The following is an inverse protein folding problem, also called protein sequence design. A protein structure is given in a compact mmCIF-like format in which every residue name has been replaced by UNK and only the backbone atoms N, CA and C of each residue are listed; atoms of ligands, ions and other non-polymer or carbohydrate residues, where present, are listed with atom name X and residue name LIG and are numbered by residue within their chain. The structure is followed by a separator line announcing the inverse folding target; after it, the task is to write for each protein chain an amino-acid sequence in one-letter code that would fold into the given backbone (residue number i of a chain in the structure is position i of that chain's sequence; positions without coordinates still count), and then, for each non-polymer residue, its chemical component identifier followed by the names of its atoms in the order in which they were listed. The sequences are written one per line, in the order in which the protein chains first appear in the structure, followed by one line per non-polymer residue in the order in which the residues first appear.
data_IF_538991198399
#
_entry.id   IF_538991198399
#
_cell.length_a   1.000
_cell.length_b   1.000
_cell.length_c   1.000
_cell.angle_alpha   90.00
_cell.angle_beta   90.00
_cell.angle_gamma   90.00
#
_symmetry.space_group_name_H-M   'P 1'
#
loop_
_entity.id
_entity.type
_entity.pdbx_description
1 polymer ?
#
# COMPACT_ATOMS: atom_id res chain seq x y z
N UNK A 1 -19.41 -8.09 6.47
CA UNK A 1 -18.44 -7.07 5.99
C UNK A 1 -18.44 -7.44 4.26
N UNK A 2 -17.98 -6.51 3.32
CA UNK A 2 -17.89 -7.03 2.48
C UNK A 2 -16.74 -7.47 2.13
N UNK A 3 -16.36 -8.38 0.97
CA UNK A 3 -15.20 -9.06 1.02
C UNK A 3 -14.25 -8.41 0.61
N UNK A 4 -12.74 -8.96 1.31
CA UNK A 4 -11.76 -8.01 0.76
C UNK A 4 -11.81 -8.10 -0.89
N UNK A 5 -11.92 -9.17 -1.19
CA UNK A 5 -12.20 -8.55 -2.83
C UNK A 5 -13.16 -7.79 -3.33
N UNK A 6 -13.92 -7.07 -2.91
CA UNK A 6 -15.14 -6.16 -3.76
C UNK A 6 -13.92 -5.07 -2.99
N UNK A 7 -13.32 -4.93 -1.84
CA UNK A 7 -12.86 -3.82 -1.11
C UNK A 7 -11.53 -3.34 -2.11
N UNK A 8 -10.97 -4.30 -2.68
CA UNK A 8 -9.64 -4.47 -3.61
C UNK A 8 -10.15 -3.24 -4.59
N UNK A 9 -11.39 -4.44 -5.13
CA UNK A 9 -11.72 -4.34 -6.64
C UNK A 9 -12.46 -2.84 -6.62
N UNK A 10 -12.96 -2.56 -5.48
CA UNK A 10 -13.19 -0.79 -5.67
C UNK A 10 -12.27 0.23 -5.76
N UNK A 11 -10.84 0.01 -4.87
CA UNK A 11 -10.19 1.15 -4.64
C UNK A 11 -8.87 0.88 -6.20
N UNK A 12 -9.28 -0.36 -6.34
CA UNK A 12 -8.20 0.10 -7.94
C UNK A 12 -9.20 0.68 -8.95
N UNK A 13 -10.78 0.32 -8.92
CA UNK A 13 -11.75 1.07 -10.00
C UNK A 13 -11.79 2.71 -9.42
N UNK A 14 -11.35 2.87 -8.16
CA UNK A 14 -11.32 4.31 -7.79
C UNK A 14 -10.16 4.96 -8.69
N UNK A 15 -8.78 4.47 -8.85
CA UNK A 15 -8.17 4.84 -9.20
C UNK A 15 -7.79 5.06 -10.86
N UNK A 16 -8.87 4.94 -11.41
CA UNK A 16 -8.94 4.90 -12.97
C UNK A 16 -8.21 3.08 -13.48
N UNK A 17 -7.84 2.12 -12.82
CA UNK A 17 -7.31 0.97 -13.49
C UNK A 17 -8.40 -0.06 -12.55
N UNK A 18 -9.81 -0.77 -13.34
CA UNK A 18 -10.20 -1.56 -12.95
C UNK A 18 -9.75 -2.78 -12.98
N UNK A 19 -9.34 -3.75 -12.27
CA UNK A 19 -9.09 -5.27 -12.04
C UNK A 19 -9.84 -6.04 -12.93
N UNK A 20 -8.71 -6.82 -14.03
CA UNK A 20 -9.38 -8.13 -14.79
C UNK A 20 -9.19 -9.10 -14.66
N UNK A 21 -9.90 -10.03 -14.94
CA UNK A 21 -9.53 -11.80 -14.43
C UNK A 21 -7.61 -11.48 -15.11
N UNK A 22 -7.13 -10.76 -15.83
CA UNK A 22 -5.56 -10.89 -16.16
C UNK A 22 -4.81 -10.93 -15.00
N UNK A 23 -5.43 -9.47 -14.02
CA UNK A 23 -5.10 -8.83 -12.66
C UNK A 23 -4.71 -9.90 -11.62
N UNK A 24 -5.67 -10.88 -11.46
CA UNK A 24 -5.48 -12.32 -10.10
C UNK A 24 -4.44 -13.39 -10.43
N UNK A 25 -3.82 -13.47 -9.88
CA UNK A 25 -3.18 -14.90 -9.23
C UNK A 25 -4.50 -15.92 -8.94
N UNK A 26 -4.39 -17.54 -9.97
CA UNK A 26 -5.42 -18.48 -10.09
C UNK A 26 -5.04 -18.92 -8.37
N UNK A 27 -6.15 -19.40 -7.88
CA UNK A 27 -6.54 -19.76 -6.72
C UNK A 27 -5.63 -20.94 -6.64
N UNK A 28 -5.07 -22.00 -7.25
CA UNK A 28 -4.89 -23.59 -7.36
C UNK A 28 -2.88 -23.31 -7.05
N UNK A 29 -2.52 -21.56 -7.86
CA UNK A 29 -1.02 -21.28 -7.32
C UNK A 29 -1.34 -20.87 -6.10
N UNK A 30 -2.49 -20.15 -5.48
CA UNK A 30 -1.59 -20.08 -3.83
C UNK A 30 -2.16 -21.39 -3.02
N UNK A 31 -2.97 -22.11 -2.95
CA UNK A 31 -2.81 -23.50 -2.93
C UNK A 31 -1.76 -24.14 -2.67
N UNK A 32 -1.00 -24.33 -3.73
CA UNK A 32 0.20 -24.68 -3.92
C UNK A 32 1.56 -24.29 -2.82
N UNK A 33 1.71 -23.07 -3.10
CA UNK A 33 2.20 -22.05 -2.35
C UNK A 33 2.26 -22.63 -0.58
N UNK A 34 0.86 -22.34 -0.31
CA UNK A 34 0.27 -22.82 1.21
C UNK A 34 0.61 -24.73 1.75
N UNK A 35 0.40 -25.28 0.74
CA UNK A 35 0.93 -26.78 0.43
C UNK A 35 2.38 -27.03 0.90
N UNK A 36 2.84 -26.32 0.21
CA UNK A 36 4.51 -25.90 0.12
C UNK A 36 5.04 -25.58 1.24
N UNK A 37 4.30 -24.27 2.03
CA UNK A 37 4.95 -24.12 3.28
C UNK A 37 3.90 -24.29 4.37
N UNK A 38 3.20 -25.40 4.52
CA UNK A 38 2.34 -25.71 5.50
C UNK A 38 1.82 -25.02 6.52
N UNK A 39 1.29 -23.52 5.73
CA UNK A 39 0.58 -22.88 6.31
C UNK A 39 -0.60 -22.59 5.65
N UNK A 40 -1.54 -21.52 5.47
CA UNK A 40 -3.04 -20.89 5.43
C UNK A 40 -2.73 -19.79 5.55
N UNK A 41 -2.81 -19.16 4.14
CA UNK A 41 -3.21 -17.39 4.06
C UNK A 41 -3.82 -16.93 4.14
N UNK A 42 -3.97 -16.02 5.48
CA UNK A 42 -4.99 -15.18 5.91
C UNK A 42 -5.85 -14.79 4.81
N UNK A 43 -6.92 -14.66 5.03
CA UNK A 43 -8.17 -14.39 3.91
C UNK A 43 -7.96 -12.77 3.47
N UNK A 44 -7.52 -11.38 3.93
CA UNK A 44 -7.26 -10.31 3.77
C UNK A 44 -6.31 -10.36 2.60
N UNK A 45 -5.16 -10.78 3.10
CA UNK A 45 -3.82 -11.06 1.84
C UNK A 45 -4.67 -12.18 0.75
N UNK A 46 -4.88 -13.27 0.97
CA UNK A 46 -5.52 -14.54 -0.21
C UNK A 46 -6.43 -13.62 -1.19
N UNK A 47 -7.32 -12.78 -0.27
CA UNK A 47 -8.56 -12.15 -1.53
C UNK A 47 -7.30 -11.06 -2.36
N UNK A 48 -6.58 -10.03 -1.58
CA UNK A 48 -5.20 -9.84 -2.56
C UNK A 48 -4.95 -10.17 -3.71
N UNK A 49 -4.05 -11.20 -3.51
CA UNK A 49 -3.78 -11.33 -4.57
C UNK A 49 -4.89 -12.21 -5.98
N UNK A 50 -5.60 -12.87 -5.04
CA UNK A 50 -7.10 -13.46 -6.11
C UNK A 50 -7.90 -12.27 -6.84
N UNK A 51 -7.42 -11.01 -6.81
CA UNK A 51 -8.19 -9.84 -7.64
C UNK A 51 -6.72 -9.48 -8.15
N UNK A 52 -5.79 -8.40 -7.65
CA UNK A 52 -4.76 -8.00 -7.89
C UNK A 52 -3.45 -8.26 -7.74
N UNK A 53 -3.24 -9.92 -7.31
CA UNK A 53 -1.94 -10.34 -7.16
C UNK A 53 -1.14 -10.04 -8.77
N UNK A 54 -1.33 -10.04 -9.79
CA UNK A 54 -1.12 -9.67 -11.09
C UNK A 54 -0.42 -8.48 -11.59
N UNK A 55 -1.39 -7.14 -10.68
CA UNK A 55 -1.30 -6.03 -11.18
C UNK A 55 0.47 -5.59 -10.86
N UNK A 56 1.15 -5.64 -12.13
CA UNK A 56 2.40 -5.30 -12.04
C UNK A 56 2.79 -3.48 -12.09
N UNK A 57 1.35 -2.74 -12.21
CA UNK A 57 1.62 -1.25 -12.14
C UNK A 57 1.95 -1.08 -11.21
N UNK A 58 1.28 -1.30 -10.09
CA UNK A 58 1.16 -1.08 -8.94
C UNK A 58 2.10 -1.52 -7.76
N UNK A 59 2.07 -3.43 -7.63
CA UNK A 59 2.51 -4.16 -6.92
C UNK A 59 4.16 -4.17 -6.85
N UNK A 60 4.70 -3.14 -8.58
CA UNK A 60 6.18 -3.63 -8.49
C UNK A 60 6.55 -2.06 -9.06
N UNK A 61 5.82 -1.41 -8.32
CA UNK A 61 6.42 0.49 -8.39
C UNK A 61 7.20 0.96 -7.99
N UNK A 62 7.20 0.63 -6.57
CA UNK A 62 8.38 0.71 -5.64
C UNK A 62 8.65 -0.23 -4.90
N UNK A 63 7.90 -0.94 -3.79
CA UNK A 63 7.85 -1.79 -3.06
C UNK A 63 7.58 -3.43 -3.98
N UNK A 64 8.01 -4.12 -3.85
CA UNK A 64 7.60 -5.45 -4.54
C UNK A 64 7.04 -6.24 -3.99
N UNK A 65 5.47 -6.78 -4.44
CA UNK A 65 4.67 -7.69 -3.78
C UNK A 65 5.53 -9.23 -4.40
N UNK A 66 6.01 -10.19 -3.49
CA UNK A 66 6.32 -11.41 -3.88
C UNK A 66 5.42 -12.21 -4.72
N UNK A 67 5.61 -12.83 -5.40
CA UNK A 67 4.56 -13.75 -5.92
C UNK A 67 4.62 -15.28 -4.98
N UNK A 68 3.38 -15.85 -4.92
CA UNK A 68 3.21 -16.98 -4.07
C UNK A 68 4.42 -17.95 -4.13
N UNK A 69 5.53 -18.29 -5.04
CA UNK A 69 6.10 -19.32 -5.40
C UNK A 69 7.77 -18.70 -4.56
N UNK A 70 7.63 -17.08 -3.90
CA UNK A 70 9.19 -16.70 -3.58
C UNK A 70 8.62 -16.31 -2.29
N UNK A 71 7.39 -17.00 -1.77
CA UNK A 71 7.12 -16.71 -0.39
C UNK A 71 7.93 -17.53 0.71
N UNK A 72 8.07 -16.93 2.10
CA UNK A 72 8.75 -17.51 2.85
C UNK A 72 8.05 -17.63 4.26
N UNK A 73 8.19 -18.45 5.34
CA UNK A 73 7.65 -18.08 6.82
C UNK A 73 8.86 -18.25 7.53
N UNK A 74 9.20 -17.33 8.16
CA UNK A 74 10.27 -16.93 9.10
C UNK A 74 9.41 -16.12 10.80
N UNK A 75 9.92 -17.14 11.80
CA UNK A 75 9.24 -16.94 13.20
C UNK A 75 7.45 -16.72 13.11
N UNK A 76 7.02 -17.42 12.43
CA UNK A 76 5.24 -17.41 11.82
C UNK A 76 4.82 -16.07 11.74
N UNK A 77 5.83 -16.09 10.62
CA UNK A 77 5.18 -14.48 9.32
C UNK A 77 5.15 -14.71 8.39
N UNK A 78 4.10 -15.05 7.54
CA UNK A 78 4.68 -15.60 5.75
C UNK A 78 4.91 -14.00 5.51
N UNK A 79 6.04 -14.01 4.91
CA UNK A 79 6.77 -12.83 3.82
C UNK A 79 6.10 -12.69 2.90
N UNK A 80 5.12 -11.18 2.38
CA UNK A 80 4.64 -11.53 1.38
C UNK A 80 4.71 -10.29 0.26
N UNK A 81 6.20 -9.04 0.91
CA UNK A 81 6.62 -7.87 0.38
C UNK A 81 7.69 -7.63 0.93
N UNK A 82 8.92 -6.93 0.03
CA UNK A 82 9.92 -6.54 0.56
C UNK A 82 10.39 -4.94 -0.22
N UNK A 83 11.01 -4.02 0.66
CA UNK A 83 11.16 -2.79 0.34
C UNK A 83 12.14 -2.97 -1.29
N UNK A 84 11.70 -1.84 -2.34
CA UNK A 84 12.50 -1.20 -3.05
C UNK A 84 14.12 -1.79 -3.14
N UNK A 85 14.68 -1.22 -1.87
CA UNK A 85 15.85 -1.49 -1.36
C UNK A 85 16.43 -2.81 -1.09
N UNK A 86 14.93 -3.62 -0.42
CA UNK A 86 15.79 -5.09 -0.13
C UNK A 86 16.25 -4.82 1.35
N UNK A 87 16.29 -3.80 2.12
CA UNK A 87 16.30 -3.74 3.86
C UNK A 87 15.27 -3.97 4.57
N UNK A 88 14.25 -3.79 4.14
CA UNK A 88 12.72 -4.37 4.92
C UNK A 88 12.20 -5.07 4.38
N UNK A 89 11.54 -6.32 4.85
CA UNK A 89 10.48 -6.88 4.29
C UNK A 89 9.12 -7.34 5.37
N UNK A 90 8.25 -7.23 4.95
CA UNK A 90 7.01 -7.30 5.37
C UNK A 90 6.36 -8.68 5.66
N UNK A 91 5.46 -9.25 6.80
CA UNK A 91 4.88 -10.53 6.95
C UNK A 91 3.75 -10.61 7.68
N UNK A 92 2.68 -11.14 7.10
CA UNK A 92 1.57 -10.95 8.11
C UNK A 92 1.29 -12.60 9.01
N UNK A 93 1.29 -12.32 10.49
CA UNK A 93 1.04 -12.89 11.36
C UNK A 93 0.04 -14.63 10.61
N UNK A 94 0.84 -16.12 10.67
CA UNK A 94 0.17 -17.00 10.45
C UNK A 94 -0.23 -18.20 11.60
N UNK A 95 0.34 -17.08 12.55
CA UNK A 95 -0.08 -17.95 14.24
C UNK A 95 -1.71 -18.45 14.42
N UNK A 96 -2.28 -17.75 14.46
CA UNK A 96 -3.92 -18.11 14.15
C UNK A 96 -4.79 -18.12 13.09
N UNK A 97 -4.48 -19.62 12.38
CA UNK A 97 -5.31 -19.66 10.77
C UNK A 97 -6.81 -19.18 10.74
N UNK A 98 -7.28 -18.62 11.58
CA UNK A 98 -8.89 -18.30 11.30
C UNK A 98 -9.06 -16.45 11.49
N UNK A 99 -7.77 -16.10 11.77
CA UNK A 99 -7.61 -14.40 11.78
C UNK A 99 -7.77 -14.10 10.18
N UNK A 100 -8.70 -13.72 9.68
CA UNK A 100 -9.48 -13.33 8.55
C UNK A 100 -7.98 -12.05 8.09
N UNK A 101 -7.89 -11.03 8.98
CA UNK A 101 -7.36 -9.65 8.99
C UNK A 101 -6.08 -10.12 9.75
N UNK A 102 -4.75 -10.14 9.56
CA UNK A 102 -3.85 -10.46 10.50
C UNK A 102 -3.24 -9.32 10.89
N UNK A 103 -2.26 -9.12 11.79
CA UNK A 103 -1.51 -8.37 11.82
C UNK A 103 -0.21 -8.21 10.94
N UNK A 104 0.26 -7.29 10.62
CA UNK A 104 1.63 -7.33 9.23
C UNK A 104 2.79 -6.78 10.30
N UNK A 105 3.94 -7.26 10.30
CA UNK A 105 4.76 -6.91 11.00
C UNK A 105 6.20 -6.39 9.66
N UNK A 106 7.07 -5.80 10.41
CA UNK A 106 8.24 -5.68 9.30
C UNK A 106 9.48 -6.02 10.03
N UNK A 107 10.11 -6.65 9.07
CA UNK A 107 11.57 -7.10 9.64
C UNK A 107 12.83 -6.32 8.72
N UNK A 108 13.97 -6.28 9.48
CA UNK A 108 14.98 -5.81 9.03
C UNK A 108 15.59 -6.75 7.93
N UNK A 109 16.28 -7.08 6.73
CA UNK A 109 16.89 -8.71 6.38
C UNK A 109 17.88 -8.53 6.90
N UNK A 110 18.93 -8.20 7.67
CA UNK A 110 19.78 -8.52 8.66
C UNK A 110 19.14 -10.12 9.82
N UNK A 111 20.03 -10.91 9.50
CA UNK A 111 19.80 -11.92 10.39
C UNK A 111 20.42 -12.01 11.73
N UNK A 112 19.83 -12.53 12.59
CA UNK A 112 18.57 -12.83 12.55
C UNK A 112 17.82 -11.92 12.61
N UNK A 113 16.48 -11.90 11.65
CA UNK A 113 15.93 -11.32 11.17
C UNK A 113 15.08 -10.78 12.54
N UNK A 114 14.96 -9.09 12.94
CA UNK A 114 14.24 -8.89 13.97
C UNK A 114 13.04 -8.06 13.56
N UNK A 115 11.90 -8.62 14.23
CA UNK A 115 10.45 -8.46 13.78
C UNK A 115 9.45 -7.29 14.34
N UNK A 116 9.29 -6.15 13.99
CA UNK A 116 8.53 -5.26 14.73
C UNK A 116 6.85 -5.05 14.15
N UNK A 117 5.75 -4.67 14.81
CA UNK A 117 4.74 -4.76 14.40
C UNK A 117 4.81 -3.26 13.42
N UNK A 118 4.13 -3.59 12.24
CA UNK A 118 3.65 -2.73 11.62
C UNK A 118 2.36 -2.25 11.67
N UNK A 119 1.36 -2.96 11.56
CA UNK A 119 0.18 -2.48 11.51
C UNK A 119 -0.70 -3.73 11.77
N UNK A 120 -1.91 -3.52 12.34
CA UNK A 120 -2.96 -4.18 12.88
C UNK A 120 -4.11 -5.37 12.32
N UNK A 121 -3.95 -4.63 10.84
CA UNK A 121 -4.86 -4.92 9.89
C UNK A 121 -3.88 -5.02 8.45
N UNK A 122 -4.36 -6.43 8.06
CA UNK A 122 -3.12 -6.14 6.90
C UNK A 122 -4.11 -5.40 5.45
N UNK A 123 -5.49 -5.60 5.28
CA UNK A 123 -6.24 -4.87 4.58
C UNK A 123 -5.82 -3.41 4.58
N UNK A 124 -5.71 -2.75 5.65
CA UNK A 124 -5.30 -1.66 5.47
C UNK A 124 -3.98 -1.48 5.18
N UNK A 125 -3.09 -2.14 5.71
CA UNK A 125 -1.76 -1.88 4.92
C UNK A 125 -1.55 -2.35 3.73
N UNK A 126 -2.07 -3.34 2.96
CA UNK A 126 -2.15 -3.25 1.73
C UNK A 126 -2.68 -1.91 0.86
N UNK A 127 -3.82 -1.27 1.41
CA UNK A 127 -4.26 -0.26 0.72
C UNK A 127 -3.40 1.06 0.71
N UNK A 128 -2.97 1.41 2.26
CA UNK A 128 -2.02 2.16 2.52
C UNK A 128 -0.98 1.87 1.05
N UNK A 129 -0.28 1.13 1.36
CA UNK A 129 0.73 0.48 0.70
C UNK A 129 0.31 0.78 -1.07
N UNK A 130 -0.64 0.63 -1.16
CA UNK A 130 -1.01 0.37 -2.40
C UNK A 130 -1.25 2.12 -3.15
N UNK A 131 -1.76 2.85 -2.13
CA UNK A 131 -1.45 4.10 -2.25
C UNK A 131 0.01 5.19 -2.57
N UNK A 132 0.58 4.73 -2.05
CA UNK A 132 1.74 4.81 -2.05
C UNK A 132 2.65 4.69 -2.94
N UNK A 133 2.61 3.17 -3.57
CA UNK A 133 2.96 3.04 -4.82
C UNK A 133 2.45 3.69 -5.91
N UNK A 134 0.85 4.25 -5.79
CA UNK A 134 0.55 5.02 -6.65
C UNK A 134 1.31 6.50 -7.08
N UNK A 135 1.29 6.94 -5.96
CA UNK A 135 2.48 7.98 -6.16
C UNK A 135 4.24 8.09 -6.22
N UNK A 136 4.53 6.91 -5.79
CA UNK A 136 6.03 6.59 -5.91
C UNK A 136 6.25 5.35 -7.77
N UNK A 137 5.05 5.85 -8.46
CA UNK A 137 5.51 5.41 -9.81
C UNK A 137 4.36 4.36 -10.30
N UNK A 138 3.57 4.33 -9.83
CA UNK A 138 2.37 3.32 -10.38
C UNK A 138 1.08 4.41 -10.66
N UNK A 139 1.28 5.87 -10.67
CA UNK A 139 0.47 6.73 -11.49
C UNK A 139 1.37 7.48 -12.51
N UNK A 140 1.02 7.77 -13.81
CA UNK A 140 1.48 8.43 -14.83
C UNK A 140 2.11 9.82 -14.11
N UNK A 141 1.03 10.60 -14.00
CA UNK A 141 1.19 11.81 -13.69
C UNK A 141 1.06 12.16 -11.99
N UNK A 142 2.22 12.49 -11.53
CA UNK A 142 2.69 12.65 -9.98
C UNK A 142 3.32 14.16 -9.71
N UNK A 143 3.54 14.41 -8.83
CA UNK A 143 4.22 15.67 -8.10
C UNK A 143 4.31 15.58 -6.66
N UNK A 144 4.64 16.36 -5.95
CA UNK A 144 5.11 16.49 -4.19
C UNK A 144 5.02 18.05 -4.31
N UNK A 145 5.20 18.72 -2.55
CA UNK A 145 5.03 19.36 -2.16
C UNK A 145 5.70 19.69 -0.57
N UNK A 146 6.55 20.47 -0.02
CA UNK A 146 6.42 20.18 1.31
C UNK A 146 5.35 21.49 1.61
N UNK A 147 4.69 21.01 2.94
CA UNK A 147 3.58 21.43 3.70
C UNK A 147 4.10 22.01 5.55
N UNK A 148 3.94 23.00 5.53
CA UNK A 148 3.94 23.11 7.45
C UNK A 148 2.78 22.60 8.26
N UNK A 149 3.30 22.11 9.21
CA UNK A 149 2.51 21.25 10.23
C UNK A 149 1.02 21.81 10.64
N UNK A 150 0.69 22.74 9.88
CA UNK A 150 -0.41 23.30 10.08
C UNK A 150 -1.43 23.24 8.96
N UNK A 151 -1.27 22.38 8.03
CA UNK A 151 -2.60 22.03 7.24
C UNK A 151 -3.50 21.21 7.74
N UNK A 152 -4.35 21.56 8.30
CA UNK A 152 -5.92 21.19 8.63
C UNK A 152 -6.77 20.64 7.38
N UNK A 153 -6.03 19.54 6.04
CA UNK A 153 -6.81 19.54 5.38
C UNK A 153 -7.83 18.46 5.32
N UNK A 154 -9.00 19.35 5.35
CA UNK A 154 -10.29 18.26 5.98
C UNK A 154 -10.46 17.72 4.44
N UNK A 155 -9.71 16.53 4.11
CA UNK A 155 -9.63 15.77 3.11
C UNK A 155 -11.08 15.28 2.93
N UNK A 156 -11.55 14.60 4.51
CA UNK A 156 -13.08 14.20 4.42
C UNK A 156 -14.37 15.32 3.93
N UNK A 157 -14.04 16.64 3.92
CA UNK A 157 -14.55 17.57 3.31
C UNK A 157 -15.31 17.97 2.05
N UNK A 158 -13.60 17.29 1.44
CA UNK A 158 -13.82 17.75 0.10
C UNK A 158 -13.99 16.16 -0.85
N UNK A 159 -14.61 15.48 -0.31
CA UNK A 159 -15.25 14.00 -1.16
C UNK A 159 -13.79 13.14 -1.11
N UNK A 160 -12.59 13.08 -0.20
CA UNK A 160 -11.47 12.30 -0.46
C UNK A 160 -12.05 11.38 0.66
N UNK A 161 -11.90 10.16 0.29
CA UNK A 161 -11.95 8.58 0.92
C UNK A 161 -10.49 8.92 1.81
N UNK A 162 -10.34 8.71 3.28
CA UNK A 162 -9.19 7.83 4.11
C UNK A 162 -9.16 6.54 4.19
N UNK A 163 -8.16 6.02 3.71
CA UNK A 163 -7.78 4.40 4.17
C UNK A 163 -6.85 3.97 4.94
N UNK A 164 -6.55 4.78 5.93
CA UNK A 164 -5.54 4.64 7.19
C UNK A 164 -4.40 5.40 6.66
N UNK A 165 -3.56 4.88 8.19
CA UNK A 165 -2.22 5.56 8.06
C UNK A 165 -1.38 3.92 8.70
N UNK A 166 -0.48 3.99 8.21
CA UNK A 166 1.15 3.27 8.37
C UNK A 166 2.31 3.79 8.53
N UNK A 167 2.97 3.65 9.69
CA UNK A 167 4.08 4.27 9.94
C UNK A 167 4.26 6.18 9.68
N UNK A 168 3.24 6.53 10.03
CA UNK A 168 2.60 8.42 9.78
C UNK A 168 2.46 8.36 8.27
N UNK A 169 2.99 7.52 7.71
CA UNK A 169 2.12 7.42 5.99
C UNK A 169 0.26 7.69 6.24
N UNK A 170 0.16 8.49 5.76
CA UNK A 170 -1.73 8.45 5.99
C UNK A 170 -2.32 8.64 4.40
N UNK A 171 -3.18 7.85 3.90
CA UNK A 171 -3.69 7.75 2.50
C UNK A 171 -4.91 7.90 1.65
N UNK A 172 -5.31 8.88 1.02
CA UNK A 172 -6.28 9.43 0.79
C UNK A 172 -6.71 9.19 -0.61
N UNK A 173 -7.82 8.67 -1.14
CA UNK A 173 -7.71 8.91 -2.37
C UNK A 173 -9.60 9.26 -2.97
N UNK A 174 -9.62 9.96 -3.66
CA UNK A 174 -11.22 10.00 -4.88
C UNK A 174 -11.01 9.25 -6.09
N UNK A 175 -12.32 9.33 -6.61
CA UNK A 175 -12.02 9.36 -8.48
C UNK A 175 -10.92 9.75 -9.18
N UNK A 176 -9.85 8.61 -9.34
CA UNK A 176 -8.98 8.77 -10.49
C UNK A 176 -7.71 9.74 -9.49
N UNK A 177 -7.43 10.03 -8.25
CA UNK A 177 -6.60 10.42 -7.59
C UNK A 177 -6.13 10.29 -6.48
N UNK A 178 -5.02 10.10 -5.91
CA UNK A 178 -4.70 9.51 -4.72
C UNK A 178 -4.01 11.07 -3.69
N UNK A 179 -3.71 10.78 -2.91
CA UNK A 179 -3.09 12.07 -1.81
C UNK A 179 -2.38 11.00 -0.82
N UNK A 180 -0.96 11.03 -0.41
CA UNK A 180 -0.35 10.21 0.81
C UNK A 180 -0.39 11.66 1.57
N UNK A 181 -0.21 11.73 2.68
CA UNK A 181 0.83 12.47 3.59
C UNK A 181 1.77 11.88 4.46
N UNK A 182 3.07 12.24 4.61
CA UNK A 182 3.84 11.41 5.44
C UNK A 182 4.96 12.91 6.10
N UNK A 183 5.42 12.38 7.16
CA UNK A 183 7.14 13.45 7.74
C UNK A 183 7.66 13.56 6.78
N UNK A 184 8.10 14.76 6.21
CA UNK A 184 9.60 15.16 5.27
C UNK A 184 10.50 14.25 6.58
N UNK A 185 11.17 13.88 5.96
CA UNK A 185 12.67 13.30 6.82
C UNK A 185 13.35 14.56 7.34
N UNK A 186 13.28 15.38 8.14
CA UNK A 186 14.36 16.57 8.13
C UNK A 186 15.40 16.51 9.63
N UNK A 187 16.54 17.10 9.27
CA UNK A 187 17.43 16.73 9.74
C UNK A 187 16.60 17.14 11.61
N UNK A 188 17.54 16.25 12.59
CA UNK A 188 16.66 16.82 14.21
C UNK A 188 16.76 18.22 14.63
N UNK A 189 16.71 19.49 13.79
CA UNK A 189 16.94 20.73 14.18
C UNK A 189 15.76 21.30 13.11
N UNK A 190 15.53 20.68 11.93
CA UNK A 190 14.53 21.08 11.18
C UNK A 190 13.01 20.64 11.88
N UNK A 191 12.01 21.30 12.40
CA UNK A 191 11.11 20.79 12.96
C UNK A 191 9.90 20.83 11.66
N UNK A 192 9.38 19.20 12.06
CA UNK A 192 8.04 19.76 11.75
C UNK A 192 7.67 20.08 10.15
N UNK A 193 8.31 19.84 9.34
CA UNK A 193 7.78 19.46 7.65
C UNK A 193 6.89 18.23 7.25
N UNK A 194 6.28 18.20 6.78
CA UNK A 194 5.48 17.47 6.05
C UNK A 194 5.27 17.58 4.61
N UNK A 195 5.23 16.47 3.86
CA UNK A 195 5.40 16.24 2.57
C UNK A 195 3.90 15.24 1.99
N UNK A 196 3.50 16.34 1.15
CA UNK A 196 2.39 15.88 0.30
C UNK A 196 2.85 15.00 -1.12
N UNK A 197 2.73 13.91 -1.33
CA UNK A 197 2.65 13.04 -2.54
C UNK A 197 1.54 12.76 -3.06
N UNK A 198 1.24 13.59 -4.60
CA UNK A 198 -0.34 13.24 -5.51
C UNK A 198 0.25 12.33 -6.53
N UNK A 199 -0.55 11.69 -6.98
CA UNK A 199 -0.81 10.82 -7.88
C UNK A 199 -2.42 11.08 -8.32
N UNK A 200 -2.52 10.92 -10.10
CA UNK A 200 -3.57 10.74 -11.04
C UNK A 200 -3.51 10.29 -11.99
N UNK A 201 -4.64 9.81 -12.63
CA UNK A 201 -5.33 8.86 -14.07
C UNK A 201 -4.28 9.75 -15.31
N UNK A 202 -4.93 11.39 -14.96
CA UNK A 202 -4.61 12.14 -16.17
C UNK A 202 -4.02 13.60 -15.77
N UNK A 203 -3.19 14.29 -16.70
CA UNK A 203 -3.06 15.09 -16.36
C UNK A 203 -3.68 15.92 -15.74
N UNK A 204 -4.99 16.28 -16.18
CA UNK A 204 -6.35 17.34 -16.11
C UNK A 204 -6.61 16.54 -14.06
N UNK A 205 -6.70 15.39 -14.42
CA UNK A 205 -6.86 15.07 -12.54
C UNK A 205 -5.64 15.45 -11.84
N UNK A 206 -4.37 15.39 -12.33
CA UNK A 206 -3.06 15.89 -11.44
C UNK A 206 -3.21 17.17 -11.18
N UNK A 207 -3.58 18.17 -12.04
CA UNK A 207 -3.73 19.83 -12.09
C UNK A 207 -4.78 20.28 -11.57
N UNK A 208 -5.99 19.04 -11.42
CA UNK A 208 -7.11 19.81 -10.41
C UNK A 208 -7.09 19.59 -8.77
N UNK A 209 -5.98 18.42 -8.57
CA UNK A 209 -5.54 18.20 -6.92
C UNK A 209 -4.54 19.50 -6.55
N UNK A 210 -3.61 19.69 -7.54
CA UNK A 210 -2.59 20.96 -6.88
C UNK A 210 -3.34 22.12 -6.99
N UNK A 211 -4.04 22.49 -7.87
CA UNK A 211 -4.63 23.50 -8.02
C UNK A 211 -5.89 23.63 -6.70
N UNK A 212 -6.28 22.72 -6.06
CA UNK A 212 -7.27 22.32 -4.86
C UNK A 212 -6.51 22.82 -3.65
N UNK A 213 -5.24 22.02 -3.51
CA UNK A 213 -4.36 22.66 -2.40
C UNK A 213 -3.51 23.47 -2.28
N UNK A 214 -3.35 24.37 -3.96
CA UNK A 214 -2.65 25.74 -4.18
C UNK A 214 -1.35 25.37 -3.09
N UNK A 215 -0.59 24.56 -3.84
CA UNK A 215 0.78 23.97 -3.00
C UNK A 215 1.68 24.58 -4.48
N UNK A 216 3.28 24.81 -4.33
CA UNK A 216 3.95 24.99 -4.90
C UNK A 216 4.31 23.49 -5.38
N UNK A 217 4.45 22.81 -6.44
CA UNK A 217 4.32 21.59 -6.45
C UNK A 217 5.46 21.12 -7.52
N UNK A 218 6.28 19.71 -7.58
CA UNK A 218 7.06 19.98 -8.06
C UNK A 218 7.06 18.44 -8.76
N UNK A 219 6.88 18.19 -10.09
CA UNK A 219 6.20 17.41 -10.78
C UNK A 219 7.62 16.14 -11.37
N UNK A 220 7.10 14.77 -11.93
CA UNK A 220 7.86 13.83 -11.67
C UNK A 220 7.81 13.04 -12.92
#
# INVERSE_FOLDING_TARGET
MPSFKNYYRTLYRNFGYPLTKNSAIPPNVIMSAEKQLGVSVPTALRDYYLVAGRESRFNKSHNRLLAPKDWNVDKKRLLFMEENQAVLWWGVSVRNPDTQDPRVSKGHTEEPISWYREHHKCSVFLAVILHYQAVCGGFRFRSSADIPDEINYQFEKQGWTYYGTVNSLMAFSRTNQVVCLMPSNGLPFMDNQWTVLIGAKTKRDLTAVEMELGLNFESY
#
